data_IF_282760136039
#
_entry.id   IF_282760136039
#
_cell.length_a   1.000
_cell.length_b   1.000
_cell.length_c   1.000
_cell.angle_alpha   90.00
_cell.angle_beta   90.00
_cell.angle_gamma   90.00
#
_symmetry.space_group_name_H-M   'P 1'
#
loop_
_entity.id
_entity.type
_entity.pdbx_description
1 polymer ?
#
# COMPACT_ATOMS: atom_id res chain seq x y z
N UNK A 1 2.07 -23.58 4.68
CA UNK A 1 1.03 -22.90 4.48
C UNK A 1 2.33 -21.40 4.73
N UNK A 2 2.09 -20.06 3.64
CA UNK A 2 3.22 -19.15 4.11
C UNK A 2 2.27 -18.13 4.30
N UNK A 3 3.14 -17.57 5.78
CA UNK A 3 2.95 -16.42 6.28
C UNK A 3 2.52 -15.17 5.27
N UNK A 4 1.47 -14.23 5.25
CA UNK A 4 1.26 -13.18 3.96
C UNK A 4 1.31 -12.04 5.11
N UNK A 5 2.21 -10.99 3.98
CA UNK A 5 2.16 -9.57 5.37
C UNK A 5 1.41 -8.95 4.26
N UNK A 6 0.16 -8.13 4.26
CA UNK A 6 0.23 -6.95 3.55
C UNK A 6 0.96 -5.57 3.22
N UNK A 7 -0.05 -4.51 2.58
CA UNK A 7 1.15 -3.58 2.66
C UNK A 7 0.56 -2.69 3.41
N UNK A 8 1.28 -1.69 3.60
CA UNK A 8 1.36 -0.33 4.92
C UNK A 8 1.31 -1.29 6.38
N UNK A 9 1.49 -2.21 6.40
CA UNK A 9 1.87 -3.32 7.78
C UNK A 9 2.72 -2.01 8.70
N UNK A 10 2.60 -1.76 9.76
CA UNK A 10 3.54 -1.97 10.85
C UNK A 10 3.66 -2.77 11.98
N UNK A 11 5.05 -3.06 12.18
CA UNK A 11 5.51 -4.34 13.00
C UNK A 11 6.26 -3.71 14.19
N UNK A 12 6.08 -3.51 15.18
CA UNK A 12 6.79 -3.06 16.50
C UNK A 12 8.17 -4.25 17.03
N UNK A 13 9.14 -3.30 17.39
CA UNK A 13 10.37 -4.44 17.72
C UNK A 13 9.60 -5.84 18.44
N UNK A 14 10.75 -6.64 18.60
CA UNK A 14 10.67 -8.38 19.12
C UNK A 14 9.19 -8.95 19.07
N UNK A 15 8.16 -8.49 17.70
CA UNK A 15 7.02 -8.86 17.56
C UNK A 15 7.47 -10.70 17.32
N UNK A 16 6.50 -12.00 18.08
CA UNK A 16 6.95 -12.77 17.16
C UNK A 16 5.13 -13.22 16.12
N UNK A 17 5.24 -13.71 15.08
CA UNK A 17 4.52 -14.02 14.25
C UNK A 17 4.42 -15.69 14.36
N UNK A 18 3.03 -16.62 14.45
CA UNK A 18 3.11 -17.26 13.94
C UNK A 18 3.39 -18.03 12.32
N UNK A 19 3.75 -19.16 11.97
CA UNK A 19 3.34 -19.52 10.65
C UNK A 19 2.23 -19.48 10.05
N UNK A 20 2.29 -19.34 8.49
CA UNK A 20 0.75 -19.76 7.84
C UNK A 20 -0.72 -18.69 8.58
N UNK A 21 -0.36 -17.80 8.88
CA UNK A 21 -0.85 -16.38 8.89
C UNK A 21 -1.35 -15.34 8.23
N UNK A 22 -2.19 -14.77 8.10
CA UNK A 22 -2.70 -13.49 7.24
C UNK A 22 -2.51 -11.87 8.11
N UNK A 23 -1.49 -11.05 7.26
CA UNK A 23 -1.99 -9.94 8.53
C UNK A 23 -2.41 -8.92 7.63
N UNK A 24 -3.29 -8.39 7.43
CA UNK A 24 -4.20 -7.59 6.70
C UNK A 24 -3.58 -5.96 6.31
N UNK A 25 -4.28 -5.47 5.25
CA UNK A 25 -3.26 -4.43 4.47
C UNK A 25 -3.16 -3.22 5.89
N UNK A 26 -2.63 -3.10 6.05
CA UNK A 26 -2.73 -1.12 6.97
C UNK A 26 -2.83 -2.00 8.72
N UNK A 27 -2.87 -3.38 8.55
CA UNK A 27 -2.70 -3.54 9.97
C UNK A 27 -1.65 -2.99 11.23
N UNK A 28 -1.45 -2.93 12.28
CA UNK A 28 -0.36 -2.65 13.28
C UNK A 28 -0.35 -3.82 14.43
N UNK A 29 1.04 -4.07 14.56
CA UNK A 29 1.24 -4.79 15.54
C UNK A 29 2.24 -4.73 16.73
N UNK A 30 1.95 -4.23 17.47
CA UNK A 30 2.19 -3.21 18.75
C UNK A 30 3.72 -4.21 19.53
N UNK A 31 4.64 -3.36 19.59
CA UNK A 31 5.89 -4.02 20.58
C UNK A 31 5.84 -5.29 21.27
N UNK A 32 6.73 -5.75 21.11
CA UNK A 32 6.61 -7.35 22.18
C UNK A 32 5.36 -8.39 21.70
N UNK A 33 4.47 -8.23 20.75
CA UNK A 33 3.46 -9.27 20.48
C UNK A 33 3.91 -10.57 20.27
N UNK A 34 2.71 -11.20 20.64
CA UNK A 34 2.31 -12.39 20.26
C UNK A 34 1.34 -13.16 19.64
N UNK A 35 1.57 -12.86 18.05
CA UNK A 35 0.61 -13.30 17.12
C UNK A 35 0.10 -14.80 16.77
N UNK A 36 -0.98 -15.08 17.57
CA UNK A 36 -1.30 -16.65 17.06
C UNK A 36 -2.67 -16.64 16.28
N UNK A 37 -3.02 -15.47 15.26
CA UNK A 37 -4.29 -15.59 14.76
C UNK A 37 -4.17 -14.44 13.35
N UNK A 38 -4.41 -14.88 12.72
CA UNK A 38 -4.86 -13.69 11.59
C UNK A 38 -5.25 -12.54 12.03
N UNK A 39 -4.53 -11.15 11.75
CA UNK A 39 -4.91 -9.89 11.74
C UNK A 39 -5.99 -8.87 10.22
N UNK A 40 -6.65 -8.49 10.70
CA UNK A 40 -7.70 -7.63 10.14
C UNK A 40 -6.78 -6.72 9.41
N UNK A 41 -7.41 -6.41 8.05
CA UNK A 41 -6.85 -5.23 7.81
C UNK A 41 -7.42 -3.62 8.65
N UNK A 42 -6.20 -3.08 9.28
CA UNK A 42 -5.97 -1.81 9.30
C UNK A 42 -6.33 -2.13 11.24
N UNK A 43 -6.50 -3.31 11.61
CA UNK A 43 -6.55 -4.00 12.55
C UNK A 43 -5.21 -3.62 13.71
N UNK A 44 -5.43 -2.69 14.93
CA UNK A 44 -4.73 -2.75 15.54
C UNK A 44 -4.47 -3.89 16.84
N UNK A 45 -3.20 -4.60 16.84
CA UNK A 45 -3.06 -5.56 17.86
C UNK A 45 -1.65 -5.69 18.75
N UNK A 46 -1.97 -6.19 19.85
CA UNK A 46 -0.79 -6.18 21.05
C UNK A 46 -1.14 -6.78 21.87
N UNK A 47 0.37 -7.32 22.55
CA UNK A 47 0.28 -8.17 24.05
C UNK A 47 0.35 -9.53 23.84
N UNK A 48 0.88 -10.31 24.54
CA UNK A 48 1.13 -11.96 24.69
C UNK A 48 0.00 -12.82 25.25
N UNK A 49 -0.41 -12.95 24.53
CA UNK A 49 -1.06 -13.56 23.17
C UNK A 49 -1.47 -12.41 22.60
N UNK A 50 -0.96 -11.81 21.72
CA UNK A 50 -1.81 -10.62 20.54
C UNK A 50 -3.34 -10.60 20.78
N UNK A 51 -4.01 -9.53 21.02
CA UNK A 51 -5.29 -9.15 20.87
C UNK A 51 -5.47 -7.72 20.51
N UNK A 52 -6.77 -8.14 19.66
CA UNK A 52 -7.10 -6.79 19.31
C UNK A 52 -7.45 -5.62 20.45
N UNK A 53 -6.75 -4.48 20.04
CA UNK A 53 -6.63 -3.02 21.12
C UNK A 53 -7.90 -2.09 20.00
N UNK A 54 -7.72 -1.64 18.58
CA UNK A 54 -8.78 -1.10 18.18
C UNK A 54 -8.49 -1.08 16.93
N UNK A 55 -9.14 -0.70 15.88
CA UNK A 55 -9.00 -0.11 14.34
C UNK A 55 -8.27 0.88 13.90
N UNK A 56 -7.50 1.32 13.00
CA UNK A 56 -7.07 2.68 12.88
C UNK A 56 -7.80 3.42 12.21
N UNK A 57 -8.93 3.49 11.70
CA UNK A 57 -10.35 4.29 11.09
C UNK A 57 -11.69 3.54 11.31
N UNK A 58 -12.39 3.93 11.24
CA UNK A 58 -13.93 3.52 10.62
C UNK A 58 -14.46 2.56 9.92
N UNK A 59 -14.82 1.42 9.75
CA UNK A 59 -15.14 0.55 9.04
C UNK A 59 -15.17 0.98 7.37
N UNK A 60 -16.28 1.98 7.13
CA UNK A 60 -16.25 2.48 6.08
C UNK A 60 -15.25 3.40 5.38
N UNK A 61 -14.28 3.86 6.09
CA UNK A 61 -13.17 4.94 5.84
C UNK A 61 -12.06 3.06 5.32
N UNK A 62 -11.69 2.20 6.21
CA UNK A 62 -11.51 1.29 5.81
C UNK A 62 -11.41 0.52 4.52
N UNK A 63 -13.00 0.24 4.32
CA UNK A 63 -13.06 -0.45 3.26
C UNK A 63 -13.38 0.37 1.49
N UNK A 64 -13.12 2.09 1.59
CA UNK A 64 -12.75 3.08 0.69
C UNK A 64 -11.22 2.87 0.61
N UNK A 65 -10.38 2.53 1.76
CA UNK A 65 -8.99 2.54 1.38
C UNK A 65 -8.48 1.17 0.67
N UNK A 66 -9.33 0.07 1.06
CA UNK A 66 -8.54 -1.48 0.90
C UNK A 66 -9.44 -1.22 -1.11
N UNK A 67 -10.17 -0.35 -1.04
CA UNK A 67 -10.68 -0.32 -2.83
C UNK A 67 -9.50 0.22 -3.43
N UNK A 68 -9.59 1.63 -3.12
CA UNK A 68 -8.09 2.13 -3.82
C UNK A 68 -6.59 1.64 -4.35
N UNK A 69 -6.49 0.77 -2.84
CA UNK A 69 -4.99 0.03 -2.86
C UNK A 69 -3.92 1.12 -3.03
N UNK A 70 -4.22 2.50 -2.42
CA UNK A 70 -3.16 3.47 -2.41
C UNK A 70 -1.68 3.30 -2.31
N UNK A 71 -1.12 2.27 -2.26
CA UNK A 71 0.13 1.48 -1.68
C UNK A 71 0.77 1.79 -3.44
N UNK A 72 -0.36 1.22 -4.50
CA UNK A 72 0.15 0.76 -5.77
C UNK A 72 0.29 2.31 -6.25
N UNK A 73 -0.01 3.13 -6.01
CA UNK A 73 0.59 4.32 -6.92
C UNK A 73 1.90 4.82 -6.08
N UNK A 74 2.27 5.91 -7.51
CA UNK A 74 3.64 6.20 -7.67
C UNK A 74 3.78 7.25 -5.96
N UNK A 75 5.67 7.51 -6.02
CA UNK A 75 5.80 8.33 -5.31
C UNK A 75 5.49 9.67 -5.23
N UNK A 76 5.53 10.48 -6.14
CA UNK A 76 5.32 11.53 -6.22
C UNK A 76 3.64 11.58 -6.39
N UNK A 77 2.67 10.60 -6.63
CA UNK A 77 1.15 10.89 -6.21
C UNK A 77 1.05 11.09 -4.80
N UNK A 78 1.58 9.94 -4.12
CA UNK A 78 1.60 9.52 -2.67
C UNK A 78 2.20 10.88 -1.14
N UNK A 79 2.99 11.48 -2.19
CA UNK A 79 3.89 12.81 -1.09
C UNK A 79 3.03 14.16 -1.33
N UNK A 80 2.29 13.97 -2.56
CA UNK A 80 1.29 15.30 -2.26
C UNK A 80 0.23 15.15 -1.76
N UNK A 81 -0.15 14.16 -0.91
CA UNK A 81 -1.46 13.54 -0.17
C UNK A 81 -1.79 14.53 0.70
N UNK A 82 -2.45 15.01 1.33
CA UNK A 82 -2.46 15.01 2.67
C UNK A 82 -2.29 14.07 3.78
N UNK A 83 -1.45 14.29 4.79
CA UNK A 83 -1.32 12.84 5.49
C UNK A 83 -1.68 13.00 7.10
N UNK A 84 -2.25 14.46 7.20
CA UNK A 84 -2.55 14.79 8.43
C UNK A 84 -4.27 14.53 8.56
N UNK A 85 -5.09 14.15 7.23
CA UNK A 85 -6.58 14.45 6.77
C UNK A 85 -7.07 13.10 6.44
N UNK A 86 -7.60 12.28 6.73
CA UNK A 86 -7.42 10.99 5.90
C UNK A 86 -8.87 10.88 4.71
N UNK A 87 -9.71 12.10 5.20
CA UNK A 87 -10.55 12.71 4.19
C UNK A 87 -10.34 13.36 3.26
N UNK A 88 -9.65 14.26 3.74
CA UNK A 88 -8.86 15.02 2.38
C UNK A 88 -8.31 14.22 1.73
N UNK A 89 -7.38 13.22 1.83
CA UNK A 89 -7.08 12.39 1.48
C UNK A 89 -7.79 11.96 0.42
N UNK A 90 -8.57 10.92 1.00
CA UNK A 90 -9.57 10.21 0.51
C UNK A 90 -10.37 11.27 -1.16
N UNK A 91 -10.47 12.14 -0.71
CA UNK A 91 -11.37 12.84 -1.49
C UNK A 91 -10.59 12.94 -3.08
N UNK A 92 -8.64 13.61 -2.21
CA UNK A 92 -7.93 13.89 -3.62
C UNK A 92 -7.61 12.44 -4.58
N UNK A 93 -7.75 11.49 -3.70
CA UNK A 93 -7.59 10.19 -4.21
C UNK A 93 -8.45 9.67 -5.26
N UNK A 94 -9.80 10.23 -4.97
CA UNK A 94 -11.60 10.16 -5.63
C UNK A 94 -11.07 10.52 -7.36
N UNK A 95 -10.67 12.27 -6.70
CA UNK A 95 -10.82 13.21 -7.62
C UNK A 95 -9.61 13.03 -8.89
N UNK A 96 -8.71 12.14 -8.55
CA UNK A 96 -7.78 11.55 -9.77
C UNK A 96 -7.82 10.19 -10.11
N UNK A 97 -8.46 9.33 -9.30
CA UNK A 97 -8.83 7.97 -10.05
C UNK A 97 -9.64 8.26 -11.37
N UNK A 98 -10.37 9.53 -11.23
CA UNK A 98 -11.28 9.29 -12.92
C UNK A 98 -10.19 9.99 -13.96
N UNK A 99 -8.89 10.82 -13.46
CA UNK A 99 -8.44 11.81 -14.69
C UNK A 99 -7.16 11.23 -15.41
N UNK A 100 -7.18 10.52 -16.46
CA UNK A 100 -5.90 9.82 -17.37
C UNK A 100 -5.70 8.42 -16.97
N UNK A 101 -6.34 6.89 -16.88
CA UNK A 101 -5.72 5.96 -16.83
C UNK A 101 -4.30 6.10 -17.92
N UNK A 102 -3.35 5.24 -17.57
CA UNK A 102 -2.09 4.59 -18.12
C UNK A 102 -0.70 5.14 -17.94
N UNK A 103 -0.58 6.20 -16.84
CA UNK A 103 0.82 6.57 -16.11
C UNK A 103 0.87 6.04 -15.13
N UNK A 104 1.71 4.70 -14.60
CA UNK A 104 2.56 4.64 -13.57
C UNK A 104 2.79 5.10 -12.66
N UNK A 105 2.89 3.96 -11.42
CA UNK A 105 4.09 3.52 -10.87
C UNK A 105 3.68 2.27 -10.53
N UNK A 106 3.84 0.80 -11.15
CA UNK A 106 4.63 -0.37 -10.02
C UNK A 106 5.74 0.28 -9.93
N UNK A 107 6.63 0.33 -8.30
CA UNK A 107 8.11 0.75 -8.59
C UNK A 107 8.95 -0.57 -9.36
N UNK A 108 9.93 -0.14 -9.78
CA UNK A 108 10.43 -0.78 -10.84
C UNK A 108 11.05 -2.16 -10.89
N UNK A 109 11.03 -2.76 -9.60
CA UNK A 109 11.00 -3.81 -8.83
C UNK A 109 9.87 -5.38 -8.38
N UNK A 110 8.72 -4.43 -8.72
CA UNK A 110 7.13 -4.95 -8.81
C UNK A 110 6.64 -5.61 -9.79
N UNK A 111 7.17 -6.80 -10.76
CA UNK A 111 6.92 -7.05 -11.21
C UNK A 111 6.59 -8.63 -10.96
N UNK A 112 5.08 -9.25 -10.48
CA UNK A 112 4.90 -10.82 -10.15
C UNK A 112 5.18 -11.52 -10.98
N UNK A 113 5.99 -12.28 -10.72
CA UNK A 113 6.60 -13.88 -11.71
C UNK A 113 5.18 -13.93 -12.14
N UNK A 114 5.31 -13.83 -13.51
CA UNK A 114 4.30 -14.40 -14.56
C UNK A 114 2.70 -14.27 -13.98
N UNK A 115 2.62 -13.38 -14.86
CA UNK A 115 1.34 -13.50 -15.51
C UNK A 115 1.04 -12.52 -16.89
N UNK A 116 0.80 -12.73 -17.97
CA UNK A 116 0.73 -12.84 -19.60
C UNK A 116 0.71 -11.36 -20.30
N UNK A 117 1.36 -10.83 -20.88
CA UNK A 117 1.02 -10.44 -22.13
C UNK A 117 -0.14 -9.26 -22.47
N UNK A 118 -0.16 -7.97 -21.55
CA UNK A 118 -0.97 -7.35 -21.98
C UNK A 118 -0.64 -6.37 -23.42
N UNK A 119 -1.39 -6.08 -24.68
CA UNK A 119 -0.52 -5.66 -25.63
C UNK A 119 -0.25 -4.40 -26.08
N UNK A 120 0.67 -4.06 -26.20
CA UNK A 120 1.50 -2.72 -26.70
C UNK A 120 0.80 -2.48 -27.68
N UNK A 121 0.10 -0.88 -27.21
CA UNK A 121 0.24 -0.05 -28.21
C UNK A 121 0.94 0.68 -28.45
N UNK A 122 1.27 1.12 -29.60
CA UNK A 122 2.15 1.83 -30.03
C UNK A 122 2.03 2.95 -30.28
N UNK A 123 2.89 4.08 -29.67
CA UNK A 123 2.96 5.53 -30.64
C UNK A 123 2.24 6.55 -30.40
N UNK A 124 3.14 7.88 -29.47
CA UNK A 124 3.37 8.71 -29.94
C UNK A 124 4.49 9.59 -29.08
N UNK A 125 5.28 10.17 -30.08
CA UNK A 125 6.75 10.67 -29.44
C UNK A 125 6.44 12.10 -28.80
N UNK A 126 7.49 12.41 -27.51
CA UNK A 126 7.92 13.45 -27.37
C UNK A 126 9.37 13.19 -26.62
N UNK A 127 10.12 13.73 -27.79
CA UNK A 127 10.68 14.60 -28.28
C UNK A 127 12.34 15.34 -27.45
N UNK A 128 12.86 14.64 -28.42
CA UNK A 128 14.67 15.06 -27.73
C UNK A 128 15.02 16.40 -27.38
N UNK A 129 15.08 17.16 -26.08
CA UNK A 129 15.99 18.00 -26.09
C UNK A 129 17.33 17.45 -25.50
N UNK A 130 18.49 18.04 -26.15
CA UNK A 130 19.25 17.41 -26.48
C UNK A 130 20.34 18.94 -25.68
N UNK A 131 20.65 18.60 -24.08
CA UNK A 131 21.64 19.78 -24.07
C UNK A 131 23.28 19.20 -23.68
N UNK A 132 24.03 20.08 -24.62
CA UNK A 132 25.57 19.22 -24.51
C UNK A 132 26.27 19.82 -22.79
N UNK A 133 26.56 18.79 -22.62
CA UNK A 133 27.57 19.01 -21.57
C UNK A 133 29.15 19.55 -21.55
N UNK A 134 29.41 20.75 -20.84
CA UNK A 134 30.49 21.22 -20.60
C UNK A 134 31.75 20.59 -20.72
N UNK A 135 32.72 20.37 -21.06
CA UNK A 135 34.03 20.13 -21.28
C UNK A 135 34.97 20.73 -22.67
#
# INVERSE_FOLDING_TARGET
MALTIGNDVWIGDNVVIMGGLTIGDGAIIGAGAVVTKDVEPYEIVGGVPARHIRYRFEKETVSRLLEMQWWQYGEEFIVALPHDDIEAAIQMLKARIGVTAVDMILPPHFRPFGTASIPRIVGHAYGTVNSPASA
#
